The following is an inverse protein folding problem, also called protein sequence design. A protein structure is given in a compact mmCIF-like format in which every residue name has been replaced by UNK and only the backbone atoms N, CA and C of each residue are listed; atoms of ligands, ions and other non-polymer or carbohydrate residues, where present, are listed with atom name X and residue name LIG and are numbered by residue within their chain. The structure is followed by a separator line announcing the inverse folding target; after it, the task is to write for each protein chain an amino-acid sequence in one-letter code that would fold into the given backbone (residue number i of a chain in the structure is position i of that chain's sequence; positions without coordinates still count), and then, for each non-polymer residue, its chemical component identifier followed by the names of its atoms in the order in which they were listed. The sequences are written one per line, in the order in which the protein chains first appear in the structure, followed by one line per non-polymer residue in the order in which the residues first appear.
data_IF_466633387137
#
_entry.id   IF_466633387137
#
_cell.length_a   1.000
_cell.length_b   1.000
_cell.length_c   1.000
_cell.angle_alpha   90.00
_cell.angle_beta   90.00
_cell.angle_gamma   90.00
#
_symmetry.space_group_name_H-M   'P 1'
#
loop_
_entity.id
_entity.type
_entity.pdbx_description
1 polymer ?
#
# COMPACT_ATOMS: atom_id res chain seq x y z
N UNK A 1 13.94 -14.46 -11.03
CA UNK A 1 15.32 -14.99 -10.00
C UNK A 1 16.04 -14.14 -10.31
N UNK A 2 16.14 -13.15 -11.64
CA UNK A 2 17.02 -12.41 -11.53
C UNK A 2 16.99 -11.22 -11.10
N UNK A 3 15.47 -11.11 -10.78
CA UNK A 3 14.47 -9.49 -9.88
C UNK A 3 13.99 -10.03 -8.95
N UNK A 4 14.69 -10.43 -7.84
CA UNK A 4 14.51 -10.79 -6.60
C UNK A 4 13.58 -9.76 -5.59
N UNK A 5 13.61 -8.22 -5.96
CA UNK A 5 12.72 -7.29 -5.88
C UNK A 5 11.39 -7.39 -6.51
N UNK A 6 10.85 -7.91 -7.43
CA UNK A 6 9.94 -7.93 -8.14
C UNK A 6 8.56 -8.52 -7.07
N UNK A 7 9.03 -9.05 -6.48
CA UNK A 7 7.50 -9.46 -5.50
C UNK A 7 7.95 -9.48 -4.19
N UNK A 8 7.50 -8.57 -3.41
CA UNK A 8 7.55 -8.33 -2.11
C UNK A 8 6.28 -8.62 -1.37
N UNK A 9 6.51 -9.44 -0.09
CA UNK A 9 7.47 -9.74 0.49
C UNK A 9 7.77 -11.05 -0.01
N UNK A 10 9.70 -11.70 0.10
CA UNK A 10 10.02 -12.47 -0.49
C UNK A 10 9.47 -13.79 -0.76
N UNK A 11 8.93 -14.08 0.82
CA UNK A 11 7.84 -15.64 0.88
C UNK A 11 6.60 -15.43 -0.55
N UNK A 12 6.23 -14.70 -1.10
CA UNK A 12 4.96 -14.27 -2.03
C UNK A 12 5.90 -14.51 -3.17
N UNK A 13 7.01 -14.52 -3.60
CA UNK A 13 7.95 -14.34 -4.53
C UNK A 13 8.35 -16.02 -4.76
N UNK A 14 8.27 -16.53 -3.53
CA UNK A 14 8.83 -17.91 -3.72
C UNK A 14 7.54 -18.94 -3.66
N UNK A 15 6.56 -18.47 -3.33
CA UNK A 15 5.03 -19.19 -3.75
C UNK A 15 4.75 -19.02 -4.81
N UNK A 16 5.10 -17.87 -5.88
CA UNK A 16 4.67 -17.97 -7.12
C UNK A 16 5.66 -19.38 -8.22
N UNK A 17 7.00 -18.70 -7.66
CA UNK A 17 8.36 -19.54 -8.38
C UNK A 17 7.94 -21.17 -8.50
N UNK A 18 7.29 -21.65 -7.18
CA UNK A 18 7.18 -23.21 -6.80
C UNK A 18 5.87 -23.66 -6.94
N UNK A 19 5.21 -22.96 -6.87
CA UNK A 19 3.57 -23.71 -7.68
C UNK A 19 3.32 -23.17 -8.61
N UNK A 20 3.96 -22.41 -9.73
CA UNK A 20 3.43 -21.76 -10.84
C UNK A 20 4.60 -22.20 -11.83
N UNK A 21 5.69 -21.34 -11.35
CA UNK A 21 7.10 -20.88 -12.62
C UNK A 21 7.38 -22.15 -12.58
N UNK A 22 8.07 -23.36 -11.30
CA UNK A 22 8.78 -24.38 -11.80
C UNK A 22 7.91 -25.67 -12.18
N UNK A 23 6.37 -26.14 -12.09
CA UNK A 23 6.07 -26.99 -12.63
C UNK A 23 5.64 -26.98 -14.11
N UNK A 24 5.75 -25.37 -14.42
CA UNK A 24 5.83 -25.02 -15.88
C UNK A 24 4.22 -24.22 -16.60
N UNK A 25 3.93 -23.47 -16.91
CA UNK A 25 2.76 -22.52 -17.19
C UNK A 25 2.11 -23.22 -18.02
N UNK A 26 0.22 -23.35 -17.81
CA UNK A 26 -0.49 -23.54 -18.94
C UNK A 26 -1.09 -22.88 -19.41
N UNK A 27 -1.93 -23.05 -20.51
CA UNK A 27 -2.37 -22.38 -21.63
C UNK A 27 -3.64 -21.81 -20.59
N UNK A 28 -4.17 -20.15 -20.78
CA UNK A 28 -5.26 -19.71 -20.14
C UNK A 28 -5.90 -19.35 -20.98
N UNK A 29 -7.25 -19.82 -20.76
CA UNK A 29 -8.53 -19.09 -21.59
C UNK A 29 -8.53 -18.19 -21.37
N UNK A 30 -8.55 -17.46 -22.92
CA UNK A 30 -9.30 -15.69 -22.41
C UNK A 30 -10.23 -15.65 -22.92
N UNK A 31 -11.30 -16.46 -22.89
CA UNK A 31 -12.62 -16.00 -23.16
C UNK A 31 -13.25 -17.43 -22.70
N UNK A 32 -14.74 -17.32 -22.24
CA UNK A 32 -15.87 -18.02 -21.97
C UNK A 32 -17.27 -18.17 -22.44
N UNK A 33 -17.72 -18.89 -22.99
CA UNK A 33 -18.87 -19.86 -23.22
C UNK A 33 -19.87 -19.82 -22.21
N UNK A 34 -19.53 -20.20 -21.20
CA UNK A 34 -20.44 -20.37 -19.88
C UNK A 34 -22.10 -19.60 -19.30
N UNK A 35 -21.70 -17.89 -20.22
CA UNK A 35 -22.87 -17.28 -19.39
C UNK A 35 -22.35 -16.34 -20.72
N UNK A 36 -23.80 -15.46 -20.94
CA UNK A 36 -23.61 -14.09 -22.23
C UNK A 36 -23.37 -13.16 -21.84
N UNK A 37 -23.35 -12.24 -20.21
CA UNK A 37 -23.25 -11.54 -20.08
C UNK A 37 -21.54 -11.03 -19.93
N UNK A 38 -20.87 -10.21 -20.13
CA UNK A 38 -19.72 -9.48 -20.91
C UNK A 38 -19.58 -8.74 -21.94
N UNK A 39 -18.24 -8.51 -21.81
CA UNK A 39 -17.41 -7.69 -24.10
C UNK A 39 -17.54 -9.17 -24.33
N UNK A 40 -18.49 -9.14 -25.39
CA UNK A 40 -18.41 -10.28 -26.49
C UNK A 40 -16.93 -9.94 -27.06
N UNK A 41 -16.46 -11.28 -27.80
CA UNK A 41 -15.19 -11.34 -28.62
C UNK A 41 -15.56 -11.13 -30.70
N UNK A 42 -15.23 -10.39 -30.52
CA UNK A 42 -15.95 -9.56 -32.09
C UNK A 42 -15.91 -10.51 -32.91
N UNK A 43 -14.49 -11.94 -32.79
CA UNK A 43 -14.40 -12.78 -34.10
C UNK A 43 -15.67 -13.95 -33.90
N UNK A 44 -15.82 -14.28 -32.37
CA UNK A 44 -16.95 -15.29 -31.82
C UNK A 44 -17.74 -14.91 -31.11
N UNK A 45 -18.92 -14.12 -30.94
CA UNK A 45 -19.76 -13.28 -30.11
C UNK A 45 -20.39 -14.59 -29.37
N UNK A 46 -20.28 -15.64 -29.46
CA UNK A 46 -20.52 -16.81 -28.82
C UNK A 46 -19.68 -16.64 -26.62
N UNK A 47 -18.55 -16.11 -27.25
CA UNK A 47 -17.28 -15.86 -26.43
C UNK A 47 -17.61 -14.54 -25.54
N UNK A 48 -17.33 -14.71 -23.92
CA UNK A 48 -16.83 -13.56 -24.07
C UNK A 48 -15.50 -13.07 -23.13
N UNK A 49 -14.99 -11.96 -22.96
CA UNK A 49 -13.42 -12.12 -22.78
C UNK A 49 -13.75 -12.32 -20.90
N UNK A 50 -12.62 -12.94 -20.72
CA UNK A 50 -12.40 -13.20 -19.37
C UNK A 50 -12.31 -12.20 -18.40
N UNK A 51 -12.64 -12.14 -17.16
CA UNK A 51 -13.05 -10.91 -16.80
C UNK A 51 -11.37 -10.45 -15.97
N UNK A 52 -10.21 -11.17 -16.31
CA UNK A 52 -9.01 -11.02 -15.50
C UNK A 52 -8.16 -10.49 -17.03
N UNK A 53 -8.73 -10.82 -18.06
CA UNK A 53 -7.98 -9.49 -19.14
C UNK A 53 -8.33 -8.61 -19.08
N UNK A 54 -9.81 -8.77 -18.96
CA UNK A 54 -10.50 -6.89 -18.76
C UNK A 54 -9.97 -6.05 -17.53
N UNK A 55 -9.29 -6.89 -16.36
CA UNK A 55 -9.27 -6.27 -15.18
C UNK A 55 -8.05 -5.76 -15.32
N UNK A 56 -7.23 -6.63 -15.95
CA UNK A 56 -5.95 -6.44 -16.17
C UNK A 56 -5.36 -5.43 -17.21
N UNK A 57 -5.82 -5.19 -18.08
CA UNK A 57 -6.12 -4.05 -18.97
C UNK A 57 -5.99 -2.43 -18.55
N UNK A 58 -7.06 -2.65 -17.80
CA UNK A 58 -7.75 -1.05 -17.12
C UNK A 58 -6.57 -0.54 -16.33
N UNK A 59 -5.71 -1.07 -15.97
CA UNK A 59 -4.44 -0.03 -15.64
C UNK A 59 -3.89 0.69 -16.34
N UNK A 60 -4.14 0.52 -18.11
CA UNK A 60 -2.98 1.07 -18.73
C UNK A 60 -4.46 1.83 -20.01
N UNK A 61 -5.44 1.35 -19.90
CA UNK A 61 -6.58 1.89 -20.29
C UNK A 61 -7.16 3.29 -19.74
N UNK A 62 -7.01 3.12 -18.38
CA UNK A 62 -7.34 4.16 -17.48
C UNK A 62 -6.26 5.56 -18.02
N UNK A 63 -4.95 5.00 -17.95
CA UNK A 63 -4.09 5.84 -18.51
C UNK A 63 -4.36 6.75 -19.84
N UNK A 64 -5.40 5.98 -20.66
CA UNK A 64 -5.38 6.40 -22.33
C UNK A 64 -4.86 5.76 -22.98
N UNK A 65 -4.47 4.89 -22.64
CA UNK A 65 -3.67 3.63 -23.82
C UNK A 65 -4.82 2.83 -24.58
N UNK A 66 -4.42 3.32 -26.20
CA UNK A 66 -5.22 3.12 -27.31
C UNK A 66 -6.48 3.91 -27.16
N UNK A 67 -6.25 5.37 -27.27
CA UNK A 67 -6.50 6.25 -27.57
C UNK A 67 -6.10 7.16 -28.22
N UNK A 68 -7.02 8.01 -29.23
CA UNK A 68 -6.43 8.78 -30.31
C UNK A 68 -5.53 10.11 -29.45
N UNK A 69 -5.99 10.46 -28.19
CA UNK A 69 -5.32 11.36 -27.26
C UNK A 69 -4.54 10.08 -26.16
N UNK A 70 -3.14 10.06 -26.49
CA UNK A 70 -2.56 9.15 -25.15
C UNK A 70 -2.76 8.94 -23.34
N UNK A 71 -3.77 10.29 -23.29
CA UNK A 71 -4.09 10.90 -21.76
C UNK A 71 -2.63 11.21 -21.04
N UNK A 72 -2.60 10.26 -20.20
CA UNK A 72 -1.55 10.41 -18.77
C UNK A 72 -0.80 9.09 -19.25
N UNK A 73 -0.92 7.96 -20.31
CA UNK A 73 0.16 7.29 -20.45
C UNK A 73 1.31 7.05 -20.93
N UNK A 74 1.41 8.08 -21.34
CA UNK A 74 3.21 8.05 -21.70
C UNK A 74 3.62 8.55 -20.39
N UNK A 75 3.49 9.41 -19.84
CA UNK A 75 3.65 10.57 -18.62
C UNK A 75 3.85 9.23 -17.60
N UNK A 76 2.89 8.46 -17.19
CA UNK A 76 2.70 7.26 -15.72
C UNK A 76 3.59 5.74 -16.42
N UNK A 77 3.38 5.41 -17.27
CA UNK A 77 4.18 4.36 -17.22
C UNK A 77 5.04 4.27 -17.86
N UNK A 78 5.85 3.99 -17.19
CA UNK A 78 7.49 4.45 -18.00
C UNK A 78 8.29 3.36 -16.73
N UNK A 79 9.06 2.59 -16.87
CA UNK A 79 10.23 1.65 -16.67
C UNK A 79 11.44 2.44 -16.40
N UNK A 80 12.30 3.24 -15.75
CA UNK A 80 13.14 4.23 -16.07
C UNK A 80 14.14 4.33 -15.22
N UNK A 81 15.03 4.94 -15.22
CA UNK A 81 15.97 5.79 -13.86
C UNK A 81 15.42 6.60 -13.22
N UNK A 82 14.58 6.89 -13.24
CA UNK A 82 13.88 7.62 -12.67
C UNK A 82 11.95 8.04 -12.28
N UNK A 83 11.55 6.67 -12.97
CA UNK A 83 9.99 6.38 -12.60
C UNK A 83 9.72 4.58 -12.44
N UNK A 84 9.39 4.22 -11.29
CA UNK A 84 8.75 3.05 -10.62
C UNK A 84 7.50 2.79 -11.35
N UNK A 85 6.93 1.52 -11.83
CA UNK A 85 5.63 1.04 -11.80
C UNK A 85 5.62 0.11 -10.93
N UNK A 86 4.69 0.32 -9.73
CA UNK A 86 4.38 -0.77 -8.29
C UNK A 86 3.24 -0.81 -7.97
N UNK A 87 2.69 -2.21 -8.22
CA UNK A 87 1.10 -2.56 -8.20
C UNK A 87 1.03 -2.59 -6.50
N UNK A 88 0.14 -2.26 -5.93
CA UNK A 88 -0.24 -2.68 -4.53
C UNK A 88 -1.44 -3.39 -5.04
N UNK A 89 -1.53 -4.23 -4.10
CA UNK A 89 -2.15 -5.63 -4.34
C UNK A 89 -2.60 -6.50 -3.56
N UNK A 90 -3.97 -7.52 -2.86
CA UNK A 90 -3.89 -7.90 -2.47
C UNK A 90 -3.62 -9.39 -2.38
N UNK A 91 -2.64 -10.43 -1.74
CA UNK A 91 -2.06 -11.45 -1.88
C UNK A 91 -2.91 -12.45 -2.62
N UNK A 92 -4.00 -12.60 -2.83
CA UNK A 92 -5.27 -13.26 -3.07
C UNK A 92 -5.20 -13.16 -4.86
N UNK A 93 -4.85 -11.77 -5.48
CA UNK A 93 -5.11 -12.01 -6.30
C UNK A 93 -3.11 -11.46 -7.43
N UNK A 94 -2.15 -12.04 -6.69
CA UNK A 94 -1.07 -11.79 -6.92
C UNK A 94 -0.75 -12.92 -8.25
N UNK A 95 -1.48 -14.30 -8.03
CA UNK A 95 -0.77 -14.21 -9.89
C UNK A 95 -0.83 -14.10 -10.62
N UNK A 96 -2.20 -13.28 -10.90
CA UNK A 96 -2.79 -12.81 -11.98
C UNK A 96 -1.88 -11.25 -12.16
N UNK A 97 -1.28 -10.91 -11.52
CA UNK A 97 -0.42 -9.44 -11.43
C UNK A 97 0.96 -10.16 -11.69
N UNK A 98 1.60 -11.04 -10.90
CA UNK A 98 3.07 -11.32 -11.01
C UNK A 98 3.39 -12.58 -12.43
N UNK A 99 2.23 -12.97 -13.14
CA UNK A 99 1.79 -13.89 -14.36
C UNK A 99 1.35 -13.68 -15.32
N UNK A 100 0.18 -13.23 -15.21
CA UNK A 100 -0.22 -12.73 -16.65
C UNK A 100 -0.55 -11.78 -16.95
N UNK A 101 -0.08 -10.51 -16.01
CA UNK A 101 -0.32 -9.04 -16.39
C UNK A 101 1.26 -8.98 -17.11
N UNK A 102 2.28 -9.27 -17.23
CA UNK A 102 3.64 -9.15 -17.47
C UNK A 102 3.71 -9.75 -18.84
N UNK A 103 2.94 -11.35 -18.81
CA UNK A 103 2.96 -11.84 -20.55
C UNK A 103 2.11 -11.39 -21.44
N UNK A 104 1.23 -10.04 -20.84
CA UNK A 104 0.07 -9.42 -21.73
C UNK A 104 0.52 -8.27 -22.11
N UNK A 105 1.56 -7.38 -21.12
CA UNK A 105 2.44 -6.07 -21.02
C UNK A 105 3.83 -6.92 -22.16
N UNK A 106 4.15 -7.67 -22.20
CA UNK A 106 4.96 -8.03 -23.19
C UNK A 106 4.85 -8.68 -24.52
N UNK A 107 3.39 -9.19 -24.68
CA UNK A 107 2.84 -9.28 -25.85
C UNK A 107 2.46 -7.54 -26.74
N UNK A 108 2.21 -6.77 -25.62
CA UNK A 108 1.97 -5.70 -26.03
C UNK A 108 3.63 -4.80 -26.36
N UNK A 109 4.21 -5.36 -26.45
CA UNK A 109 5.49 -4.30 -25.86
C UNK A 109 5.66 -3.49 -25.37
N UNK A 110 5.46 -3.25 -24.86
CA UNK A 110 5.35 -2.39 -22.85
C UNK A 110 6.28 -2.62 -22.20
N UNK A 111 6.57 -1.63 -21.27
CA UNK A 111 7.32 -1.59 -19.62
C UNK A 111 6.63 -2.51 -18.70
N UNK A 112 7.30 -3.24 -18.11
CA UNK A 112 7.18 -4.02 -16.94
C UNK A 112 6.53 -3.18 -15.66
N UNK A 113 5.70 -3.73 -14.99
CA UNK A 113 6.13 -3.06 -13.62
C UNK A 113 7.14 -3.99 -12.96
N UNK A 114 7.64 -2.79 -12.50
CA UNK A 114 9.06 -1.98 -11.40
C UNK A 114 8.71 -3.11 -9.90
N UNK A 115 8.00 -3.36 -9.39
CA UNK A 115 7.27 -4.04 -7.90
C UNK A 115 5.94 -4.46 -7.84
N UNK A 116 5.81 -5.39 -6.92
CA UNK A 116 4.83 -5.74 -7.15
C UNK A 116 4.53 -6.34 -5.62
N UNK A 117 3.56 -5.56 -4.37
CA UNK A 117 3.81 -5.08 -3.14
C UNK A 117 1.85 -6.10 -2.73
N UNK A 118 2.50 -7.44 -2.55
CA UNK A 118 1.42 -7.70 -2.08
C UNK A 118 1.08 -7.85 -0.47
N UNK A 119 -0.28 -7.48 -0.13
CA UNK A 119 -0.67 -7.08 1.13
C UNK A 119 -1.18 -8.17 1.59
N UNK A 120 -1.17 -8.58 3.09
CA UNK A 120 -2.15 -9.17 3.11
C UNK A 120 -3.85 -8.84 4.08
N UNK A 121 -4.63 -9.71 4.29
CA UNK A 121 -5.87 -9.32 4.80
C UNK A 121 -6.31 -8.82 5.89
N UNK A 122 -7.30 -8.26 6.27
CA UNK A 122 -7.63 -8.10 7.73
C UNK A 122 -8.75 -8.94 7.69
N UNK A 123 -8.46 -9.68 9.20
CA UNK A 123 -8.86 -11.35 9.33
C UNK A 123 -9.68 -10.48 10.69
N UNK A 124 -10.97 -11.13 11.42
CA UNK A 124 -11.32 -11.14 12.43
C UNK A 124 -10.70 -12.00 13.32
N UNK A 125 -11.07 -11.76 14.31
CA UNK A 125 -10.52 -12.89 15.81
C UNK A 125 -11.41 -14.54 15.40
N UNK A 126 -12.44 -14.17 14.75
CA UNK A 126 -13.66 -15.23 14.25
C UNK A 126 -13.11 -16.11 12.53
N UNK A 127 -11.84 -15.25 12.16
CA UNK A 127 -11.38 -15.67 10.87
C UNK A 127 -12.07 -14.54 9.48
N UNK A 128 -11.63 -14.87 8.59
CA UNK A 128 -12.48 -14.01 7.21
C UNK A 128 -13.50 -13.43 7.53
N UNK A 129 -13.49 -11.68 7.18
CA UNK A 129 -14.78 -11.29 7.11
C UNK A 129 -15.55 -12.00 5.96
N UNK A 130 -16.75 -12.15 6.24
CA UNK A 130 -17.64 -12.16 5.81
C UNK A 130 -18.97 -11.57 5.68
N UNK A 131 -19.72 -11.25 4.65
CA UNK A 131 -21.26 -10.39 4.62
C UNK A 131 -22.22 -11.57 5.18
N UNK A 132 -21.84 -12.65 4.65
CA UNK A 132 -23.12 -13.83 5.17
C UNK A 132 -22.87 -14.34 6.77
N UNK A 133 -21.88 -13.68 7.38
CA UNK A 133 -21.26 -14.20 8.67
C UNK A 133 -21.89 -12.55 9.91
N UNK A 134 -22.11 -11.18 9.15
CA UNK A 134 -22.18 -9.92 9.30
C UNK A 134 -21.10 -9.69 10.24
N UNK A 135 -20.07 -10.38 10.13
CA UNK A 135 -19.01 -9.55 10.88
C UNK A 135 -17.56 -8.88 9.80
N UNK A 136 -18.10 -8.17 8.64
CA UNK A 136 -17.58 -7.00 8.30
C UNK A 136 -17.61 -5.32 9.07
N UNK A 137 -16.40 -5.24 9.13
CA UNK A 137 -17.01 -3.75 9.79
C UNK A 137 -15.91 -3.21 7.94
N UNK A 138 -16.95 -2.16 8.01
CA UNK A 138 -17.08 -1.09 6.71
C UNK A 138 -16.19 0.43 6.90
N UNK A 139 -15.06 0.71 6.53
CA UNK A 139 -14.43 1.60 6.77
C UNK A 139 -15.13 3.22 6.92
N UNK A 140 -16.45 3.05 6.42
CA UNK A 140 -17.41 4.15 6.45
C UNK A 140 -17.41 4.94 7.73
N UNK A 141 -18.07 3.79 8.15
CA UNK A 141 -18.52 3.55 9.97
C UNK A 141 -17.52 4.16 11.25
N UNK A 142 -16.18 3.29 10.52
CA UNK A 142 -14.54 4.19 11.33
C UNK A 142 -14.48 5.55 10.90
N UNK A 143 -14.97 6.09 9.91
CA UNK A 143 -14.75 7.14 9.65
C UNK A 143 -15.48 8.30 10.09
N UNK A 144 -17.13 8.02 9.89
CA UNK A 144 -17.76 8.81 10.46
C UNK A 144 -17.99 9.06 11.81
N UNK A 145 -17.20 7.76 12.44
CA UNK A 145 -17.30 7.67 13.89
C UNK A 145 -16.20 8.76 14.26
N UNK A 146 -14.81 8.13 13.88
CA UNK A 146 -13.64 8.49 14.02
C UNK A 146 -12.71 9.52 13.13
N UNK A 147 -13.46 9.91 12.54
CA UNK A 147 -12.70 10.64 11.23
C UNK A 147 -11.64 9.66 9.93
N UNK A 148 -11.19 10.03 9.36
CA UNK A 148 -10.55 9.33 8.18
C UNK A 148 -8.95 9.12 8.42
N UNK A 149 -8.44 10.58 9.39
CA UNK A 149 -6.71 10.27 10.02
C UNK A 149 -6.32 9.11 10.78
N UNK A 150 -7.85 9.19 11.59
CA UNK A 150 -7.61 7.53 12.28
C UNK A 150 -7.44 6.32 11.80
N UNK A 151 -7.98 6.53 10.73
CA UNK A 151 -8.48 4.75 10.09
C UNK A 151 -7.38 5.01 9.18
N UNK A 152 -6.52 5.62 8.21
CA UNK A 152 -5.64 5.84 7.58
C UNK A 152 -4.43 5.40 8.69
N UNK A 153 -3.92 6.05 9.31
CA UNK A 153 -3.20 5.24 10.31
C UNK A 153 -2.90 4.40 10.75
N UNK A 154 -4.18 3.83 11.71
CA UNK A 154 -4.74 2.34 12.04
C UNK A 154 -4.05 1.37 11.02
N UNK A 155 -4.30 2.07 10.00
CA UNK A 155 -4.55 0.80 8.33
C UNK A 155 -2.71 0.59 8.34
N UNK A 156 -2.00 1.72 8.30
CA UNK A 156 -0.85 1.89 7.79
C UNK A 156 0.21 0.98 9.07
N UNK A 157 -0.43 1.56 10.29
CA UNK A 157 0.12 1.03 11.65
C UNK A 157 0.59 0.22 11.69
N UNK A 158 -1.20 -0.92 11.28
CA UNK A 158 -1.08 -2.22 12.10
C UNK A 158 -1.27 -3.10 11.45
N UNK A 159 -0.84 -3.49 9.92
CA UNK A 159 -0.23 -4.33 8.92
C UNK A 159 0.82 -4.15 8.58
N UNK A 160 1.61 -4.96 8.91
CA UNK A 160 3.03 -5.86 8.27
C UNK A 160 2.53 -6.10 6.86
N UNK A 161 3.46 -5.42 5.79
CA UNK A 161 3.07 -5.72 4.36
C UNK A 161 3.46 -7.26 4.14
N UNK A 162 2.45 -8.36 3.61
CA UNK A 162 2.56 -9.61 3.64
C UNK A 162 2.02 -10.18 4.01
N UNK A 163 1.74 -9.98 5.59
CA UNK A 163 1.32 -10.83 6.71
C UNK A 163 -0.52 -9.80 6.71
N UNK A 164 -1.11 -11.42 7.16
CA UNK A 164 -2.41 -10.77 7.56
C UNK A 164 -2.65 -10.14 8.79
N UNK A 165 -3.16 -8.86 9.23
CA UNK A 165 -3.94 -8.22 10.42
C UNK A 165 -4.68 -9.26 10.90
N UNK A 166 -4.97 -9.35 12.02
CA UNK A 166 -6.46 -9.08 13.30
C UNK A 166 -6.45 -7.73 13.34
N UNK A 167 -8.36 -7.42 12.76
CA UNK A 167 -9.15 -6.38 13.39
C UNK A 167 -9.44 -6.36 14.46
N UNK A 168 -9.15 -5.62 15.68
CA UNK A 168 -10.47 -5.75 17.01
C UNK A 168 -10.92 -3.83 16.91
N UNK A 169 -11.84 -4.05 17.28
CA UNK A 169 -12.52 -2.45 18.12
C UNK A 169 -11.40 -1.71 19.01
N UNK A 170 -11.20 -2.95 19.93
CA UNK A 170 -10.17 -2.71 21.17
C UNK A 170 -8.92 -2.23 20.75
N UNK A 171 -8.41 -2.83 19.86
CA UNK A 171 -6.89 -2.28 19.43
C UNK A 171 -6.94 -1.19 18.48
N UNK A 172 -7.67 -0.95 17.64
CA UNK A 172 -8.03 0.44 17.18
C UNK A 172 -8.18 1.49 18.08
N UNK A 173 -9.33 1.56 19.35
CA UNK A 173 -9.29 2.38 19.58
C UNK A 173 -8.03 2.83 20.86
N UNK A 174 -7.53 2.02 21.43
CA UNK A 174 -6.09 1.81 22.30
C UNK A 174 -5.27 2.11 21.53
N UNK A 175 -4.93 2.26 20.29
CA UNK A 175 -4.24 2.65 19.33
C UNK A 175 -4.41 4.00 19.26
N UNK A 176 -5.25 4.81 18.83
CA UNK A 176 -5.64 6.21 18.92
C UNK A 176 -5.41 6.87 19.87
N UNK A 177 -6.00 5.92 20.85
CA UNK A 177 -5.62 7.16 22.02
C UNK A 177 -3.88 7.08 22.54
N UNK A 178 -3.87 6.16 22.29
CA UNK A 178 -2.08 5.79 23.39
C UNK A 178 -1.31 6.54 22.24
N UNK A 179 -1.19 6.07 20.96
CA UNK A 179 -0.26 7.02 20.01
C UNK A 179 -0.92 8.51 19.79
N UNK A 180 -1.52 8.60 19.17
CA UNK A 180 -2.47 10.37 18.34
C UNK A 180 -2.83 10.66 19.44
N UNK A 181 -3.70 10.54 20.52
CA UNK A 181 -3.96 11.29 21.65
C UNK A 181 -3.51 11.45 22.53
N UNK A 182 -2.77 10.55 23.45
CA UNK A 182 -1.97 10.62 24.63
C UNK A 182 -0.04 11.18 24.16
N UNK A 183 0.16 10.23 23.11
CA UNK A 183 2.07 10.69 22.66
C UNK A 183 1.77 12.23 22.06
N UNK A 184 1.58 12.09 20.85
CA UNK A 184 1.43 13.19 19.58
C UNK A 184 0.91 14.51 20.33
N UNK A 185 -0.23 13.85 20.82
CA UNK A 185 -1.06 14.92 21.69
C UNK A 185 -1.18 15.89 22.65
N UNK A 186 -0.59 15.31 23.62
CA UNK A 186 0.43 15.71 24.43
C UNK A 186 1.96 16.86 24.30
N UNK A 187 2.59 16.55 23.12
CA UNK A 187 3.64 16.67 22.78
C UNK A 187 3.42 17.80 22.54
N UNK A 188 2.28 18.16 21.64
CA UNK A 188 2.16 19.08 20.52
C UNK A 188 1.35 20.58 21.76
N UNK A 189 0.33 19.68 22.61
CA UNK A 189 -0.20 20.52 23.57
C UNK A 189 0.51 21.33 25.05
N UNK A 190 1.07 20.17 25.02
CA UNK A 190 2.47 21.25 25.80
C UNK A 190 3.41 21.68 25.40
N UNK A 191 3.67 21.72 24.11
CA UNK A 191 4.61 22.82 23.20
C UNK A 191 3.80 24.03 23.09
N UNK A 192 2.73 23.80 22.78
CA UNK A 192 2.03 24.94 22.19
C UNK A 192 1.68 25.99 23.73
N UNK A 193 1.77 25.25 24.58
CA UNK A 193 1.20 26.11 26.15
C UNK A 193 2.34 26.02 26.55
N UNK A 194 3.49 25.69 26.36
CA UNK A 194 4.94 26.43 27.06
C UNK A 194 5.43 27.67 26.28
N UNK A 195 4.99 27.98 24.61
CA UNK A 195 5.17 28.72 24.07
C UNK A 195 4.21 29.77 24.35
N UNK A 196 3.29 30.01 24.57
CA UNK A 196 2.16 30.34 24.85
C UNK A 196 2.60 31.23 26.66
N UNK A 197 2.82 29.98 27.86
CA UNK A 197 3.60 30.76 29.01
C UNK A 197 4.50 31.46 28.80
N UNK A 198 5.78 31.47 28.30
CA UNK A 198 7.14 31.44 28.27
C UNK A 198 7.38 32.79 27.32
N UNK A 199 6.88 32.72 26.38
CA UNK A 199 7.03 33.52 24.71
C UNK A 199 5.75 34.20 24.28
N UNK A 200 4.78 33.92 24.95
CA UNK A 200 3.56 35.11 24.27
C UNK A 200 2.78 34.93 23.30
N UNK A 201 2.94 33.58 23.42
CA UNK A 201 2.39 32.50 21.82
C UNK A 201 3.29 32.67 20.94
N UNK A 202 4.48 33.57 20.78
CA UNK A 202 5.67 33.53 19.58
C UNK A 202 6.28 32.53 19.82
N UNK A 203 6.59 31.73 18.57
CA UNK A 203 7.60 30.85 18.29
C UNK A 203 9.09 31.76 18.48
N UNK A 204 9.87 31.25 19.42
CA UNK A 204 11.16 32.03 19.52
C UNK A 204 11.94 31.86 18.91
N UNK A 205 13.16 32.36 17.95
CA UNK A 205 13.98 32.04 16.91
C UNK A 205 14.90 30.80 17.34
N UNK A 206 15.39 30.04 16.40
CA UNK A 206 16.20 29.01 16.81
C UNK A 206 17.48 29.76 17.46
N UNK A 207 18.24 28.83 17.99
CA UNK A 207 19.68 29.22 18.77
C UNK A 207 20.23 27.55 19.08
N UNK A 208 21.22 27.94 18.22
CA UNK A 208 22.30 26.56 18.21
C UNK A 208 22.52 26.63 19.61
N UNK A 209 22.20 24.98 20.08
CA UNK A 209 23.54 24.46 21.23
C UNK A 209 23.05 25.28 22.67
N UNK A 210 21.44 25.37 23.34
CA UNK A 210 21.53 26.02 23.98
C UNK A 210 21.64 25.45 25.22
N UNK A 211 21.62 23.63 24.89
CA UNK A 211 21.56 22.83 26.20
C UNK A 211 22.06 21.76 25.39
N UNK A 212 22.63 20.79 26.43
CA UNK A 212 24.00 19.71 25.83
C UNK A 212 22.65 18.75 25.71
N UNK A 213 21.35 18.67 25.24
CA UNK A 213 20.72 17.73 24.96
C UNK A 213 20.34 18.30 23.56
N UNK A 214 20.60 19.72 22.93
CA UNK A 214 20.03 19.85 21.48
C UNK A 214 20.62 19.02 20.79
N UNK A 215 22.13 18.71 20.29
CA UNK A 215 23.08 17.69 19.88
C UNK A 215 22.33 16.57 19.51
N UNK A 216 22.04 16.28 20.79
CA UNK A 216 21.56 14.70 20.70
C UNK A 216 20.26 14.67 20.12
N UNK A 217 19.22 15.40 20.42
CA UNK A 217 17.81 15.64 19.87
C UNK A 217 18.19 15.76 17.89
N UNK A 218 18.40 16.43 17.46
CA UNK A 218 19.31 17.09 16.43
C UNK A 218 19.69 15.61 15.67
N UNK A 219 20.23 14.76 16.37
CA UNK A 219 20.72 13.61 16.03
C UNK A 219 19.91 12.64 15.55
N UNK A 220 19.03 12.39 16.57
CA UNK A 220 17.62 11.52 16.99
C UNK A 220 16.82 12.16 15.72
N UNK A 221 16.43 13.28 15.24
CA UNK A 221 15.77 13.53 14.05
C UNK A 221 16.53 13.27 12.70
N UNK A 222 17.69 13.44 13.02
CA UNK A 222 18.58 13.31 11.27
C UNK A 222 18.17 11.86 10.92
N UNK A 223 18.75 11.33 11.79
CA UNK A 223 18.92 9.49 11.95
C UNK A 223 17.07 9.08 11.50
N UNK A 224 16.11 9.40 11.94
CA UNK A 224 14.44 8.91 11.96
C UNK A 224 14.40 9.66 10.67
N UNK A 225 14.55 10.56 10.09
CA UNK A 225 13.87 11.34 8.68
C UNK A 225 14.62 10.06 7.85
N UNK A 226 15.98 9.60 7.57
CA UNK A 226 16.78 8.80 6.99
C UNK A 226 16.05 7.63 7.05
N UNK A 227 15.65 6.99 8.12
CA UNK A 227 15.13 5.38 8.37
C UNK A 227 13.62 5.87 8.21
N UNK A 228 12.96 6.80 8.49
CA UNK A 228 11.26 7.27 7.68
C UNK A 228 11.66 6.98 5.98
N UNK A 229 12.52 7.64 5.49
CA UNK A 229 12.42 8.03 3.99
C UNK A 229 12.77 6.40 3.22
N UNK A 230 13.52 5.28 3.79
CA UNK A 230 14.38 4.48 4.25
C UNK A 230 13.13 3.44 3.92
N UNK A 231 12.19 3.31 5.12
CA UNK A 231 10.62 2.18 5.33
C UNK A 231 9.81 2.68 4.42
N UNK A 232 10.06 4.52 3.78
CA UNK A 232 8.56 4.37 2.94
C UNK A 232 9.08 3.55 1.55
N UNK A 233 10.33 3.56 1.11
CA UNK A 233 10.81 3.41 -0.22
C UNK A 233 10.90 1.87 -0.38
N UNK A 234 11.15 1.07 0.69
CA UNK A 234 10.87 -0.61 1.03
C UNK A 234 9.41 -0.90 1.18
N UNK A 235 8.72 0.27 1.32
CA UNK A 235 6.80 0.16 1.34
C UNK A 235 6.80 -0.37 3.19
N UNK A 236 7.57 -0.29 3.57
CA UNK A 236 7.51 -0.70 5.24
C UNK A 236 6.62 0.30 5.82
N UNK A 237 5.83 0.56 5.79
CA UNK A 237 4.52 1.82 6.62
C UNK A 237 4.60 1.34 8.07
N UNK A 238 4.57 0.23 8.86
CA UNK A 238 4.49 0.56 10.45
C UNK A 238 6.11 0.72 10.71
N UNK A 239 7.42 0.35 9.83
CA UNK A 239 8.51 0.80 10.69
C UNK A 239 8.65 1.98 10.21
N UNK A 240 8.03 2.50 8.87
CA UNK A 240 8.17 4.21 8.69
C UNK A 240 7.76 4.88 9.69
N UNK A 241 6.28 4.25 9.97
CA UNK A 241 5.88 5.60 11.17
C UNK A 241 6.74 4.89 12.52
N UNK A 242 7.52 3.84 12.72
CA UNK A 242 8.40 3.61 14.33
C UNK A 242 9.31 4.82 14.45
N UNK A 243 9.81 5.05 13.14
CA UNK A 243 11.22 6.22 13.19
C UNK A 243 10.48 7.48 13.73
N UNK A 244 9.48 7.77 12.78
CA UNK A 244 8.29 8.98 13.98
C UNK A 244 7.77 8.70 15.16
N UNK A 245 7.77 7.99 15.40
CA UNK A 245 7.30 7.79 16.57
C UNK A 245 8.32 8.05 17.68
N UNK A 246 9.91 7.42 17.28
CA UNK A 246 11.61 7.64 17.29
C UNK A 246 11.48 8.88 18.09
N UNK A 247 11.10 10.36 17.39
CA UNK A 247 11.20 11.10 17.06
C UNK A 247 10.15 11.69 18.53
N UNK A 248 9.03 11.51 18.33
CA UNK A 248 7.62 11.78 19.24
C UNK A 248 7.84 11.46 20.88
N UNK A 249 8.66 10.48 21.13
CA UNK A 249 8.80 9.87 22.24
C UNK A 249 10.31 9.98 23.44
#
# INVERSE_FOLDING_TARGET
KEHPEFIQPDGRMNEMLKNFIEPGLEDLAVSRTTFTWGVKVPSDPKHVVYVWIDALINYITALGYGQDEHGNFDLFWQNDENHEIIHMIGKDILRFHSIYWPIILMALDLPLPTRLVAHGWFVMKDGKMSKSKGNVIYPEMLVERFGLDPLRYYLMRSLPVGSDGTFTPEDYVARINYELANDLGNLLNRTVAMINKYFGGQVPAYVENVTDFDADLAKVVAENIEEFHKQMNAVDFPRALDAVWNIIS
#
